data_IF_505584193294
#
_entry.id   IF_505584193294
#
_cell.length_a   1.000
_cell.length_b   1.000
_cell.length_c   1.000
_cell.angle_alpha   90.00
_cell.angle_beta   90.00
_cell.angle_gamma   90.00
#
_symmetry.space_group_name_H-M   'P 1'
#
loop_
_entity.id
_entity.type
_entity.pdbx_description
1 polymer ?
#
# COMPACT_ATOMS: atom_id res chain seq x y z
N UNK A 1 16.54 9.83 -3.14
CA UNK A 1 15.02 10.52 -3.77
C UNK A 1 16.17 11.81 -4.61
N UNK A 2 15.42 12.24 -5.46
CA UNK A 2 15.99 13.16 -6.38
C UNK A 2 15.06 14.89 -6.21
N UNK A 3 16.12 16.07 -5.75
CA UNK A 3 15.05 16.99 -5.68
C UNK A 3 16.00 17.79 -6.57
N UNK A 4 15.33 19.17 -6.84
CA UNK A 4 16.09 20.12 -7.55
C UNK A 4 16.40 21.35 -6.70
N UNK A 5 17.98 21.38 -7.08
CA UNK A 5 18.69 22.62 -6.34
C UNK A 5 19.34 23.52 -7.25
N UNK A 6 19.28 24.93 -7.46
CA UNK A 6 19.86 25.41 -8.82
C UNK A 6 19.85 25.04 -9.77
N UNK A 7 18.50 24.12 -10.38
CA UNK A 7 18.69 23.55 -11.88
C UNK A 7 18.87 22.64 -12.03
N UNK A 8 19.59 22.11 -10.77
CA UNK A 8 20.55 20.34 -11.04
C UNK A 8 19.43 19.46 -10.35
N UNK A 9 19.38 18.41 -11.14
CA UNK A 9 19.07 17.32 -10.46
C UNK A 9 19.84 16.54 -9.57
N UNK A 10 19.81 16.65 -8.13
CA UNK A 10 20.48 16.24 -7.11
C UNK A 10 19.60 14.83 -6.04
N UNK A 11 20.87 13.84 -6.11
CA UNK A 11 19.96 12.44 -5.38
C UNK A 11 20.48 12.76 -4.10
N UNK A 12 19.72 12.30 -3.12
CA UNK A 12 20.18 11.86 -1.47
C UNK A 12 20.37 10.03 -1.61
N UNK A 13 20.96 9.83 -0.83
CA UNK A 13 20.66 8.53 -0.58
C UNK A 13 19.35 8.24 0.98
N UNK A 14 19.47 7.37 1.82
CA UNK A 14 18.56 6.57 2.37
C UNK A 14 18.56 7.09 4.10
N UNK A 15 19.60 7.65 4.13
CA UNK A 15 20.33 8.65 5.39
C UNK A 15 20.07 9.78 5.38
N UNK A 16 19.71 9.98 3.94
CA UNK A 16 19.62 12.04 3.50
C UNK A 16 21.26 12.38 2.59
N UNK A 17 21.81 12.18 2.80
CA UNK A 17 23.41 12.47 2.19
C UNK A 17 23.32 12.64 0.58
N UNK A 18 23.84 13.82 0.08
CA UNK A 18 24.03 13.72 -0.91
C UNK A 18 24.60 12.76 -2.20
N UNK A 19 24.27 11.79 -2.95
CA UNK A 19 25.20 11.24 -3.83
C UNK A 19 25.28 11.98 -4.94
N UNK A 20 26.59 11.61 -5.42
CA UNK A 20 26.83 12.66 -6.71
C UNK A 20 27.09 11.84 -7.90
N UNK A 21 25.67 11.83 -8.82
CA UNK A 21 25.29 11.51 -10.08
C UNK A 21 25.93 11.44 -11.10
N UNK A 22 27.30 10.68 -11.48
CA UNK A 22 27.86 10.83 -12.45
C UNK A 22 27.09 10.12 -13.64
N UNK A 23 26.67 11.48 -14.59
CA UNK A 23 25.91 11.62 -15.85
C UNK A 23 26.44 11.12 -17.03
N UNK A 24 27.80 10.80 -16.93
CA UNK A 24 28.78 10.57 -18.33
C UNK A 24 28.59 9.07 -17.77
N UNK A 25 28.30 7.99 -17.31
CA UNK A 25 27.88 6.39 -17.23
C UNK A 25 26.72 6.10 -18.23
N UNK A 26 26.94 5.50 -19.12
CA UNK A 26 25.95 4.75 -19.53
C UNK A 26 25.50 4.07 -18.66
N UNK A 27 23.96 3.66 -19.13
CA UNK A 27 22.82 3.11 -18.33
C UNK A 27 23.51 1.57 -17.83
N UNK A 28 23.24 0.92 -16.63
CA UNK A 28 23.79 -0.53 -16.86
C UNK A 28 23.06 -1.27 -17.17
N UNK A 29 23.80 -2.25 -18.32
CA UNK A 29 22.85 -3.12 -18.87
C UNK A 29 23.43 -4.22 -18.30
N UNK A 30 22.83 -4.87 -17.47
CA UNK A 30 22.11 -5.92 -16.44
C UNK A 30 23.02 -7.04 -17.39
N UNK A 31 23.64 -8.03 -16.58
CA UNK A 31 24.39 -9.15 -16.40
C UNK A 31 23.98 -10.22 -17.73
N UNK A 32 23.96 -10.46 -18.71
CA UNK A 32 23.69 -11.39 -19.31
C UNK A 32 24.93 -12.87 -18.34
N UNK A 33 24.43 -13.69 -18.19
CA UNK A 33 25.19 -15.01 -18.04
C UNK A 33 26.66 -15.33 -18.55
N UNK A 34 27.43 -16.09 -18.70
CA UNK A 34 28.29 -16.40 -18.75
C UNK A 34 27.71 -17.39 -20.16
N UNK A 35 28.15 -17.30 -21.05
CA UNK A 35 28.57 -18.23 -22.10
C UNK A 35 29.26 -17.91 -23.49
N UNK A 36 30.35 -18.76 -23.58
CA UNK A 36 31.31 -18.39 -24.26
C UNK A 36 31.59 -18.02 -25.75
N UNK A 37 32.57 -17.69 -26.18
CA UNK A 37 32.68 -17.73 -27.41
C UNK A 37 32.27 -16.92 -28.62
N UNK A 38 33.12 -15.72 -29.13
CA UNK A 38 33.03 -15.36 -30.75
C UNK A 38 32.09 -13.85 -31.13
N UNK A 39 32.48 -13.13 -31.67
CA UNK A 39 32.34 -11.88 -32.22
C UNK A 39 31.22 -11.96 -33.34
N UNK A 40 30.39 -10.33 -33.46
CA UNK A 40 29.36 -10.11 -33.97
C UNK A 40 29.37 -10.19 -35.83
N UNK A 41 28.47 -10.77 -36.86
CA UNK A 41 28.04 -10.23 -37.73
C UNK A 41 26.79 -9.39 -37.35
N UNK A 42 26.99 -8.47 -38.07
CA UNK A 42 25.65 -6.86 -38.47
C UNK A 42 24.73 -7.64 -39.44
N UNK A 43 23.53 -7.54 -38.84
CA UNK A 43 22.49 -7.42 -39.35
C UNK A 43 21.75 -6.61 -39.24
N UNK A 44 21.49 -5.03 -40.36
CA UNK A 44 20.68 -3.96 -39.99
C UNK A 44 19.31 -4.45 -40.67
N UNK A 45 18.63 -3.87 -39.85
CA UNK A 45 16.96 -4.23 -40.50
C UNK A 45 16.27 -2.52 -40.39
N UNK A 46 16.16 -2.21 -41.42
CA UNK A 46 15.27 -1.31 -41.95
C UNK A 46 14.31 -0.95 -42.03
N UNK A 47 13.05 -0.39 -41.52
CA UNK A 47 11.75 -0.21 -42.00
C UNK A 47 11.38 1.05 -42.02
N UNK A 48 10.57 1.18 -43.36
CA UNK A 48 10.41 2.48 -43.92
C UNK A 48 8.91 3.28 -43.01
N UNK A 49 9.30 4.63 -43.00
CA UNK A 49 7.69 5.62 -42.55
C UNK A 49 7.28 5.84 -43.42
N UNK A 50 5.77 5.89 -43.57
CA UNK A 50 4.62 6.60 -44.43
C UNK A 50 4.49 7.87 -43.88
N UNK A 51 4.57 8.71 -44.87
CA UNK A 51 4.37 10.14 -44.93
C UNK A 51 2.46 10.00 -45.30
N UNK A 52 2.11 10.79 -44.18
CA UNK A 52 0.79 11.72 -44.75
C UNK A 52 0.34 12.45 -43.25
N UNK A 53 0.37 13.69 -43.37
CA UNK A 53 0.03 14.57 -42.56
C UNK A 53 -1.29 15.32 -43.09
N UNK A 54 -2.41 15.36 -42.76
CA UNK A 54 -3.16 16.36 -43.20
C UNK A 54 -2.89 17.79 -41.94
N UNK A 55 -2.74 19.22 -42.54
CA UNK A 55 -2.44 20.13 -41.92
C UNK A 55 -4.11 20.36 -41.45
N UNK A 56 -4.11 21.08 -39.71
CA UNK A 56 -5.41 21.67 -39.64
C UNK A 56 -4.92 22.53 -38.63
N UNK A 57 -5.05 23.64 -39.28
CA UNK A 57 -4.97 25.11 -38.20
C UNK A 57 -6.26 25.19 -37.27
N UNK A 58 -5.81 25.39 -35.85
CA UNK A 58 -6.65 25.49 -34.53
C UNK A 58 -6.20 25.35 -33.54
N UNK A 59 -5.61 26.80 -32.74
CA UNK A 59 -5.49 27.04 -31.24
C UNK A 59 -6.80 26.42 -31.11
N UNK A 60 -6.30 25.50 -29.50
CA UNK A 60 -7.65 25.20 -28.49
C UNK A 60 -7.76 26.51 -27.76
N UNK A 61 -8.41 27.39 -27.71
CA UNK A 61 -8.50 28.62 -26.62
C UNK A 61 -9.29 27.76 -25.88
N UNK A 62 -8.76 27.35 -24.47
CA UNK A 62 -8.98 26.85 -23.05
C UNK A 62 -9.93 28.07 -22.68
N UNK A 63 -10.83 27.74 -22.69
CA UNK A 63 -12.10 28.73 -21.66
C UNK A 63 -12.67 28.55 -20.40
N UNK A 64 -13.24 29.15 -19.22
CA UNK A 64 -13.34 28.45 -18.12
C UNK A 64 -14.92 27.72 -18.90
N UNK A 65 -14.97 26.04 -18.17
CA UNK A 65 -16.31 26.27 -18.54
C UNK A 65 -17.08 25.25 -17.07
N UNK A 66 -18.14 25.62 -17.21
CA UNK A 66 -19.19 25.81 -16.34
C UNK A 66 -19.43 24.64 -15.09
N UNK A 67 -19.65 24.79 -14.13
CA UNK A 67 -20.38 23.81 -13.42
C UNK A 67 -21.70 23.95 -13.42
N UNK A 68 -22.34 22.62 -14.11
CA UNK A 68 -23.73 22.84 -14.13
C UNK A 68 -24.51 22.46 -13.14
N UNK A 69 -25.40 23.10 -12.58
CA UNK A 69 -26.53 23.00 -11.38
C UNK A 69 -27.36 21.88 -11.71
N UNK A 70 -27.60 21.41 -11.07
CA UNK A 70 -27.89 20.14 -10.35
C UNK A 70 -29.56 20.43 -10.51
N UNK A 71 -30.64 18.61 -10.92
CA UNK A 71 -31.52 18.81 -10.81
C UNK A 71 -32.21 18.71 -9.07
N UNK A 72 -33.36 19.46 -9.12
CA UNK A 72 -33.56 19.12 -7.63
C UNK A 72 -34.15 18.32 -7.13
N UNK A 73 -34.08 17.16 -5.93
CA UNK A 73 -35.27 16.42 -5.34
C UNK A 73 -35.03 15.07 -5.40
N UNK A 74 -33.60 14.34 -4.62
CA UNK A 74 -33.18 13.53 -3.83
C UNK A 74 -31.79 13.34 -3.16
N UNK A 75 -31.54 13.41 -2.04
CA UNK A 75 -30.46 13.46 -1.34
C UNK A 75 -29.68 12.81 -1.30
N UNK A 76 -28.61 12.54 -1.92
CA UNK A 76 -27.76 11.52 -2.12
C UNK A 76 -26.37 12.09 -1.15
N UNK A 77 -25.78 11.18 -0.28
CA UNK A 77 -24.95 11.92 0.82
C UNK A 77 -23.54 12.36 0.08
N UNK A 78 -23.12 13.74 0.72
CA UNK A 78 -21.66 14.33 0.35
C UNK A 78 -20.04 13.28 0.49
N UNK A 79 -20.34 12.09 -0.02
CA UNK A 79 -19.46 11.25 0.09
C UNK A 79 -18.69 10.60 -1.38
N UNK A 80 -17.28 11.25 -1.81
CA UNK A 80 -16.59 10.68 -2.48
C UNK A 80 -16.37 11.86 -3.53
N UNK A 81 -16.12 12.54 -3.25
CA UNK A 81 -15.70 14.08 -4.36
C UNK A 81 -14.27 13.71 -4.87
N UNK A 82 -13.24 13.57 -4.17
CA UNK A 82 -11.79 13.37 -4.25
C UNK A 82 -11.86 11.63 -5.05
N UNK A 83 -12.40 10.64 -5.32
CA UNK A 83 -12.26 9.62 -5.84
C UNK A 83 -13.23 10.06 -7.05
N UNK A 84 -14.36 10.91 -7.19
CA UNK A 84 -14.53 10.96 -9.04
C UNK A 84 -13.73 12.09 -9.39
N UNK A 85 -12.83 13.13 -8.87
CA UNK A 85 -12.44 14.01 -9.26
C UNK A 85 -10.59 12.79 -9.79
N UNK A 86 -9.95 11.72 -8.84
CA UNK A 86 -9.33 11.09 -9.34
C UNK A 86 -9.38 10.21 -10.62
N UNK A 87 -10.77 9.45 -10.88
CA UNK A 87 -11.57 9.18 -12.03
C UNK A 87 -11.58 9.67 -13.11
N UNK A 88 -11.67 11.21 -13.00
CA UNK A 88 -11.60 12.18 -14.42
C UNK A 88 -10.38 12.59 -14.77
N UNK A 89 -9.26 12.75 -13.39
CA UNK A 89 -7.93 12.74 -13.74
C UNK A 89 -7.70 11.65 -14.24
N UNK A 90 -7.41 11.16 -13.90
CA UNK A 90 -6.56 9.42 -14.77
C UNK A 90 -7.23 9.01 -16.02
N UNK A 91 -8.78 9.51 -16.34
CA UNK A 91 -9.24 9.40 -17.58
C UNK A 91 -8.58 10.59 -19.10
N UNK A 92 -7.93 11.78 -18.46
CA UNK A 92 -7.52 12.68 -19.33
C UNK A 92 -5.97 12.64 -19.17
N UNK A 93 -4.95 12.48 -18.58
CA UNK A 93 -4.21 11.91 -17.38
C UNK A 93 -2.77 11.64 -19.31
N UNK A 94 -3.73 11.06 -19.96
CA UNK A 94 -3.03 10.05 -21.06
C UNK A 94 -3.08 11.49 -22.59
N UNK A 95 -3.42 12.30 -22.38
CA UNK A 95 -3.47 13.32 -22.86
C UNK A 95 -2.70 14.82 -22.35
N UNK A 96 -2.15 15.02 -21.25
CA UNK A 96 -1.77 16.08 -20.36
C UNK A 96 -0.72 16.00 -20.88
N UNK A 97 0.39 16.64 -21.07
CA UNK A 97 1.77 17.30 -20.61
C UNK A 97 2.33 17.47 -19.52
N UNK A 98 3.49 17.78 -19.17
CA UNK A 98 3.45 18.12 -17.55
C UNK A 98 3.31 19.38 -17.12
N UNK A 99 2.89 20.17 -18.26
CA UNK A 99 2.63 21.59 -17.86
C UNK A 99 0.86 21.79 -17.40
N UNK A 100 0.23 20.92 -17.85
CA UNK A 100 -1.55 20.76 -17.56
C UNK A 100 -1.49 19.54 -16.35
N UNK A 101 -0.58 18.74 -16.07
CA UNK A 101 -0.48 17.96 -14.96
C UNK A 101 0.14 19.26 -13.83
N UNK A 102 1.07 19.66 -13.76
CA UNK A 102 0.70 21.26 -13.43
C UNK A 102 0.16 21.81 -12.67
N UNK A 103 -0.59 22.19 -13.93
CA UNK A 103 -1.86 23.68 -13.95
C UNK A 103 -2.98 22.82 -13.17
N UNK A 104 -3.28 21.53 -13.28
CA UNK A 104 -3.97 20.47 -12.39
C UNK A 104 -3.82 20.81 -11.08
N UNK A 105 -2.76 20.64 -10.63
CA UNK A 105 -2.06 20.21 -8.89
C UNK A 105 -2.49 21.69 -8.66
N UNK A 106 -1.39 22.83 -9.17
CA UNK A 106 -1.84 23.94 -8.37
C UNK A 106 -3.55 24.66 -8.15
N UNK A 107 -4.20 24.09 -9.09
CA UNK A 107 -5.58 24.24 -8.65
C UNK A 107 -5.80 23.50 -7.56
N UNK A 108 -5.80 22.22 -7.18
CA UNK A 108 -6.01 21.49 -6.10
C UNK A 108 -5.52 22.15 -4.84
N UNK A 109 -3.79 22.74 -5.27
CA UNK A 109 -3.68 23.44 -3.88
C UNK A 109 -4.20 24.59 -3.49
N UNK A 110 -4.67 25.41 -4.42
CA UNK A 110 -5.12 26.72 -4.43
C UNK A 110 -6.60 26.49 -4.03
N UNK A 111 -7.56 25.21 -3.95
CA UNK A 111 -8.71 25.21 -3.79
C UNK A 111 -8.79 24.34 -2.25
N UNK A 112 -7.44 24.62 -1.60
CA UNK A 112 -7.46 23.73 -0.57
C UNK A 112 -7.25 24.92 0.44
N UNK A 113 -8.45 25.92 1.12
CA UNK A 113 -8.14 27.26 1.65
C UNK A 113 -9.87 26.78 2.58
N UNK A 114 -10.17 25.74 2.54
CA UNK A 114 -11.53 25.01 3.03
C UNK A 114 -11.40 24.04 3.37
N UNK A 115 -11.87 23.65 4.32
CA UNK A 115 -12.06 22.30 4.95
C UNK A 115 -12.66 21.25 4.19
N UNK A 116 -13.78 21.70 3.07
CA UNK A 116 -14.02 20.51 2.20
C UNK A 116 -12.94 20.99 0.63
N UNK A 117 -12.28 21.90 0.68
CA UNK A 117 -11.24 21.72 -0.44
C UNK A 117 -10.02 20.87 -0.27
N UNK A 118 -10.08 21.04 1.31
CA UNK A 118 -8.59 20.29 2.44
C UNK A 118 -8.70 18.97 1.98
N UNK A 119 -10.15 18.23 2.00
CA UNK A 119 -10.69 17.02 2.14
C UNK A 119 -10.28 16.85 0.94
N UNK A 120 -10.68 17.22 -0.49
CA UNK A 120 -10.62 16.87 -1.46
C UNK A 120 -9.77 16.79 -2.40
N UNK A 121 -8.68 17.46 -1.97
CA UNK A 121 -6.96 17.72 -2.08
C UNK A 121 -6.06 16.78 -1.32
N UNK A 122 -6.53 16.08 -0.13
CA UNK A 122 -5.95 14.89 0.47
C UNK A 122 -6.37 13.50 -0.51
N UNK A 123 -7.71 13.45 -0.22
CA UNK A 123 -8.24 11.96 -0.83
C UNK A 123 -7.82 11.99 -2.30
N UNK A 124 -7.66 13.00 -3.46
CA UNK A 124 -7.47 13.10 -4.63
C UNK A 124 -6.05 12.88 -4.59
N UNK A 125 -4.78 13.31 -4.36
CA UNK A 125 -3.29 13.20 -4.26
C UNK A 125 -3.07 12.09 -3.70
N UNK A 126 -3.89 11.20 -2.54
CA UNK A 126 -3.44 10.32 -2.14
C UNK A 126 -3.93 9.03 -3.07
N UNK A 127 -5.18 9.33 -3.22
CA UNK A 127 -5.25 8.16 -4.92
C UNK A 127 -4.33 7.96 -5.57
N UNK A 128 -4.02 9.36 -6.48
CA UNK A 128 -2.99 9.86 -7.18
C UNK A 128 -1.42 9.07 -6.67
N UNK A 129 -1.01 9.27 -5.54
CA UNK A 129 0.06 8.38 -4.82
C UNK A 129 -0.25 7.15 -4.72
N UNK A 130 -0.96 6.57 -4.57
CA UNK A 130 -1.31 4.98 -3.92
C UNK A 130 -1.92 4.21 -5.69
N UNK A 131 -2.73 4.22 -5.85
CA UNK A 131 -2.69 3.80 -7.52
C UNK A 131 -1.77 3.71 -8.11
N UNK A 132 -1.77 2.89 -9.35
CA UNK A 132 -1.50 2.52 -10.75
C UNK A 132 -1.99 2.43 -11.50
N UNK A 133 -2.35 2.89 -12.59
CA UNK A 133 -2.75 4.26 -13.12
C UNK A 133 -1.94 4.51 -14.95
N UNK A 134 -2.69 4.33 -15.84
CA UNK A 134 -1.75 5.30 -17.31
C UNK A 134 -1.55 6.57 -17.08
N UNK A 135 -0.05 6.46 -17.35
CA UNK A 135 0.40 7.96 -17.52
C UNK A 135 0.60 8.39 -18.75
N UNK A 136 -0.15 7.77 -19.85
CA UNK A 136 0.51 8.09 -21.54
C UNK A 136 1.84 8.78 -20.87
N UNK A 137 2.13 9.28 -21.92
CA UNK A 137 3.74 9.92 -21.91
C UNK A 137 4.30 10.22 -21.15
N UNK A 138 4.08 10.28 -19.82
CA UNK A 138 4.56 11.16 -18.33
C UNK A 138 4.90 9.79 -17.91
N UNK A 139 6.42 9.86 -17.21
CA UNK A 139 7.07 9.35 -16.23
C UNK A 139 6.17 8.82 -15.12
N UNK A 140 5.73 7.91 -14.36
CA UNK A 140 4.94 7.88 -13.44
C UNK A 140 5.74 8.43 -12.01
N UNK A 141 7.13 8.20 -11.84
CA UNK A 141 7.88 9.05 -11.24
C UNK A 141 7.94 10.27 -10.83
N UNK A 142 7.80 10.90 -12.07
CA UNK A 142 7.73 12.69 -11.82
C UNK A 142 6.26 12.69 -11.95
N UNK A 143 5.69 12.24 -11.62
CA UNK A 143 4.23 12.94 -11.53
C UNK A 143 3.71 12.45 -9.95
N UNK A 144 4.85 11.19 -9.26
CA UNK A 144 4.67 11.13 -8.28
C UNK A 144 5.45 12.61 -7.41
N UNK A 145 6.21 13.02 -7.82
CA UNK A 145 7.17 14.00 -7.15
C UNK A 145 6.62 15.18 -7.58
N UNK A 146 5.51 15.04 -8.41
CA UNK A 146 4.78 16.57 -8.58
C UNK A 146 3.63 16.58 -7.20
N UNK A 147 3.34 15.09 -7.25
CA UNK A 147 2.08 14.93 -6.49
C UNK A 147 2.97 15.52 -4.85
N UNK A 148 3.57 14.48 -4.58
CA UNK A 148 4.56 14.67 -3.19
C UNK A 148 4.89 15.97 -2.90
N UNK A 149 5.25 17.06 -3.86
CA UNK A 149 5.04 18.36 -4.24
C UNK A 149 4.35 19.38 -3.73
N UNK A 150 2.80 19.00 -3.92
CA UNK A 150 1.47 19.02 -4.19
C UNK A 150 0.99 18.89 -2.70
N UNK A 151 1.31 18.00 -2.15
CA UNK A 151 0.93 17.00 -1.00
C UNK A 151 1.46 18.26 0.26
N UNK A 152 2.90 18.64 0.41
CA UNK A 152 3.78 19.22 0.79
C UNK A 152 3.23 20.53 1.11
N UNK A 153 2.53 21.13 -0.27
CA UNK A 153 1.99 22.38 -0.08
C UNK A 153 0.44 22.31 0.35
N UNK A 154 -0.24 21.97 0.40
CA UNK A 154 -1.34 21.94 1.14
C UNK A 154 -1.12 21.45 2.39
N UNK A 155 -0.06 19.99 2.81
CA UNK A 155 0.28 20.29 4.81
C UNK A 155 0.77 21.50 4.89
N UNK A 156 1.60 22.77 4.48
CA UNK A 156 2.12 23.90 4.39
C UNK A 156 0.66 25.17 4.42
N UNK A 157 -0.27 24.71 3.93
CA UNK A 157 -1.20 25.72 4.00
C UNK A 157 -2.33 25.32 5.16
N UNK A 158 -1.99 24.37 5.58
CA UNK A 158 -2.95 23.83 7.13
C UNK A 158 -2.12 25.09 8.25
N UNK A 159 -0.51 24.67 7.89
CA UNK A 159 0.31 25.74 9.04
C UNK A 159 -0.63 27.14 8.92
N UNK A 160 -0.42 27.63 7.79
CA UNK A 160 -1.03 29.15 7.82
C UNK A 160 -2.49 29.73 8.05
N UNK A 161 -3.36 28.80 7.91
CA UNK A 161 -4.65 28.84 7.93
C UNK A 161 -5.48 28.10 8.73
N UNK A 162 -5.67 27.73 10.19
CA UNK A 162 -6.06 27.21 11.02
C UNK A 162 -7.67 26.85 10.86
N UNK A 163 -8.59 25.34 10.65
CA UNK A 163 -10.03 25.32 10.13
C UNK A 163 -10.46 24.49 11.64
N UNK A 164 -11.69 24.25 11.06
CA UNK A 164 -12.68 23.89 12.01
C UNK A 164 -12.47 21.95 12.29
N UNK A 165 -11.81 21.86 11.31
CA UNK A 165 -11.90 19.87 10.68
C UNK A 165 -9.95 19.81 10.73
N UNK A 166 -9.42 20.72 10.06
CA UNK A 166 -7.95 20.60 10.14
C UNK A 166 -7.15 21.45 11.27
N UNK A 167 -6.17 20.87 11.75
CA UNK A 167 -5.09 20.83 13.26
C UNK A 167 -4.12 20.79 12.49
N UNK A 168 -3.07 21.96 12.34
CA UNK A 168 -1.47 21.53 11.86
C UNK A 168 -0.89 21.34 13.10
N UNK A 169 0.50 20.51 13.59
CA UNK A 169 0.99 20.08 14.35
C UNK A 169 2.36 19.81 13.82
N UNK A 170 3.29 20.57 14.34
CA UNK A 170 4.84 20.23 14.05
C UNK A 170 5.85 20.50 15.72
N UNK A 171 6.81 19.81 15.34
CA UNK A 171 8.10 20.44 17.00
C UNK A 171 7.82 21.49 17.25
N UNK A 172 7.68 22.65 16.94
CA UNK A 172 8.09 24.01 17.00
C UNK A 172 6.15 24.22 18.35
N UNK A 173 5.32 23.65 16.72
CA UNK A 173 3.85 24.49 16.22
C UNK A 173 2.94 23.17 17.19
N UNK A 174 2.41 23.41 18.35
CA UNK A 174 1.60 22.60 19.13
C UNK A 174 0.65 23.54 19.55
N UNK A 175 -0.34 23.28 19.23
CA UNK A 175 -1.97 24.62 19.14
C UNK A 175 -2.72 23.89 20.25
N UNK A 176 -3.31 24.47 21.08
CA UNK A 176 -4.03 23.89 22.35
C UNK A 176 -5.35 23.75 21.48
N UNK A 177 -5.99 22.83 21.69
CA UNK A 177 -7.28 22.49 21.19
C UNK A 177 -8.13 22.08 22.03
N UNK A 178 -9.19 23.18 22.73
CA UNK A 178 -10.31 22.80 23.81
C UNK A 178 -10.88 21.29 23.75
N UNK A 179 -10.81 20.34 24.74
CA UNK A 179 -11.44 19.36 25.07
C UNK A 179 -12.85 19.33 24.72
N UNK A 180 -13.82 20.79 24.69
CA UNK A 180 -15.09 20.98 24.63
C UNK A 180 -15.32 21.08 23.04
N UNK A 181 -14.71 21.29 22.13
CA UNK A 181 -14.92 21.34 20.52
C UNK A 181 -14.31 20.10 20.27
N UNK A 182 -14.31 18.93 20.73
CA UNK A 182 -14.24 17.28 20.34
C UNK A 182 -15.56 17.11 19.40
N UNK A 183 -15.45 17.63 17.84
CA UNK A 183 -16.28 16.94 16.68
C UNK A 183 -15.18 15.88 16.65
N UNK A 184 -15.37 15.02 16.83
CA UNK A 184 -15.44 13.59 16.08
C UNK A 184 -14.41 13.22 14.72
N UNK A 185 -14.44 14.27 14.13
CA UNK A 185 -14.30 14.70 13.14
C UNK A 185 -12.68 15.36 12.75
N UNK A 186 -12.52 16.50 13.94
CA UNK A 186 -10.84 16.72 14.03
C UNK A 186 -9.83 16.02 13.62
N UNK A 187 -8.96 16.24 12.70
CA UNK A 187 -8.16 15.51 11.58
C UNK A 187 -6.75 16.36 12.30
N UNK A 188 -5.51 15.88 12.96
CA UNK A 188 -4.50 16.33 13.35
C UNK A 188 -3.54 16.05 12.30
N UNK A 189 -2.87 17.10 11.46
CA UNK A 189 -2.04 17.25 10.54
C UNK A 189 -0.67 17.46 11.18
N UNK A 190 0.05 15.95 11.27
CA UNK A 190 1.85 16.42 11.90
C UNK A 190 2.59 16.16 11.08
N UNK A 191 3.26 17.20 10.89
CA UNK A 191 4.24 17.27 10.32
C UNK A 191 5.65 16.23 11.10
N UNK A 192 6.27 15.24 10.23
CA UNK A 192 6.65 14.10 11.39
C UNK A 192 8.15 14.88 11.17
N UNK A 193 8.60 16.03 10.16
CA UNK A 193 10.13 16.19 10.04
C UNK A 193 10.29 17.45 11.48
N UNK A 194 11.88 16.77 12.09
CA UNK A 194 12.29 17.62 13.56
C UNK A 194 11.45 16.91 14.37
N UNK A 195 10.65 15.46 14.42
CA UNK A 195 10.57 15.00 15.15
C UNK A 195 12.17 13.74 15.07
N UNK A 196 12.08 13.07 16.63
CA UNK A 196 13.07 12.04 16.98
C UNK A 196 12.37 11.08 16.11
N UNK A 197 13.73 10.09 15.53
CA UNK A 197 12.92 8.62 15.22
C UNK A 197 11.99 8.14 16.30
N UNK A 198 12.38 7.79 17.86
CA UNK A 198 11.73 7.00 18.58
C UNK A 198 12.00 8.07 20.07
N UNK A 199 11.35 7.53 21.13
CA UNK A 199 11.58 8.55 22.43
C UNK A 199 10.26 9.54 22.63
N UNK A 200 10.48 10.28 24.07
CA UNK A 200 9.12 11.08 24.27
C UNK A 200 9.36 12.11 23.58
N UNK A 201 10.43 12.46 22.59
CA UNK A 201 10.28 13.60 21.03
C UNK A 201 9.48 13.21 19.72
N UNK A 202 9.35 11.73 19.76
CA UNK A 202 9.24 11.13 18.41
C UNK A 202 7.39 11.94 17.79
N UNK A 203 7.25 11.51 16.51
CA UNK A 203 5.76 11.72 16.39
C UNK A 203 5.07 10.54 17.02
N UNK A 204 5.57 9.15 17.88
CA UNK A 204 4.26 8.74 18.65
C UNK A 204 4.32 8.85 19.55
N UNK A 205 4.81 9.86 20.55
CA UNK A 205 4.60 10.32 21.44
C UNK A 205 3.85 12.25 21.50
N UNK A 206 3.84 12.56 20.27
CA UNK A 206 2.62 13.28 19.82
C UNK A 206 1.63 12.48 19.36
N UNK A 207 1.23 11.71 19.34
CA UNK A 207 -0.14 10.80 18.70
C UNK A 207 -0.65 10.42 19.72
N UNK A 208 0.28 10.02 21.18
CA UNK A 208 -0.42 9.54 22.33
C UNK A 208 -0.74 10.57 22.84
N UNK A 209 0.11 12.15 23.10
CA UNK A 209 -0.29 12.88 24.03
C UNK A 209 -2.16 13.33 23.21
N UNK A 210 -2.13 13.37 21.91
CA UNK A 210 -3.03 13.81 21.09
C UNK A 210 -4.65 12.97 21.55
N UNK A 211 -4.00 11.68 21.14
CA UNK A 211 -4.96 10.18 21.74
C UNK A 211 -5.32 10.58 23.59
N UNK A 212 -4.97 10.88 24.45
CA UNK A 212 -5.08 10.93 25.84
C UNK A 212 -5.81 11.78 26.09
N UNK A 213 -5.72 13.19 24.89
CA UNK A 213 -6.88 14.04 24.86
C UNK A 213 -8.63 14.04 24.15
N UNK A 214 -8.48 12.56 23.70
CA UNK A 214 -9.67 11.82 22.92
C UNK A 214 -9.22 12.01 21.55
N UNK A 215 -8.24 12.54 21.00
CA UNK A 215 -8.62 12.51 19.42
C UNK A 215 -8.24 11.06 18.50
N UNK A 216 -9.04 11.04 17.54
CA UNK A 216 -9.02 9.64 16.68
C UNK A 216 -8.38 9.74 15.42
N UNK A 217 -8.51 11.07 14.93
CA UNK A 217 -7.83 11.01 13.38
C UNK A 217 -6.30 11.91 13.23
N UNK A 218 -5.38 10.93 12.50
CA UNK A 218 -4.19 11.69 12.53
C UNK A 218 -3.69 11.63 11.31
N UNK A 219 -3.12 12.51 10.35
CA UNK A 219 -2.18 12.41 9.00
C UNK A 219 -1.06 12.97 9.48
N UNK A 220 -0.24 12.01 9.06
CA UNK A 220 1.57 11.64 9.68
C UNK A 220 2.23 12.08 8.10
N UNK A 221 2.61 13.38 7.97
CA UNK A 221 2.80 14.16 6.97
C UNK A 221 4.73 13.33 6.93
N UNK A 222 5.03 13.62 5.48
CA UNK A 222 6.54 13.39 5.46
C UNK A 222 7.63 12.66 6.27
N UNK A 223 6.51 11.22 6.75
CA UNK A 223 7.50 10.41 7.51
C UNK A 223 8.79 9.90 6.81
N UNK A 224 9.65 9.38 7.42
CA UNK A 224 11.22 9.31 7.34
C UNK A 224 11.66 7.97 8.09
N UNK A 225 11.18 7.33 8.00
CA UNK A 225 11.51 6.00 9.22
C UNK A 225 11.24 6.19 10.79
N UNK A 226 10.38 6.93 10.58
CA UNK A 226 9.96 7.64 12.57
C UNK A 226 8.99 6.35 12.41
N UNK A 227 9.95 5.55 14.14
CA UNK A 227 9.89 4.52 14.48
C UNK A 227 8.30 4.31 15.43
N UNK A 228 7.30 3.26 15.49
CA UNK A 228 6.62 3.16 16.67
C UNK A 228 5.21 3.69 16.27
N UNK A 229 4.60 4.31 15.04
CA UNK A 229 3.59 4.72 14.88
C UNK A 229 2.79 3.80 15.05
N UNK A 230 1.34 4.73 16.04
CA UNK A 230 0.33 3.30 16.04
C UNK A 230 0.70 2.60 17.30
N UNK A 231 1.64 3.22 18.16
CA UNK A 231 2.07 2.24 19.53
C UNK A 231 1.63 2.54 20.86
N UNK A 232 1.32 1.48 21.61
CA UNK A 232 0.95 1.93 23.11
C UNK A 232 -0.44 2.72 23.07
N UNK A 233 -1.34 2.48 22.49
CA UNK A 233 -2.86 3.37 22.52
C UNK A 233 -2.91 2.28 23.50
N UNK A 234 -3.08 1.50 24.47
CA UNK A 234 -4.16 0.01 25.41
C UNK A 234 -5.17 -0.43 24.51
N UNK A 235 -5.74 -1.33 25.11
CA UNK A 235 -6.79 -1.73 24.61
C UNK A 235 -7.70 -1.38 24.41
N UNK A 236 -8.56 -1.73 23.57
CA UNK A 236 -9.60 -0.50 22.02
C UNK A 236 -9.59 0.61 21.82
N UNK A 237 -8.58 0.82 20.95
CA UNK A 237 -8.23 1.85 19.94
C UNK A 237 -9.11 1.65 18.82
N UNK A 238 -10.83 1.01 19.25
CA UNK A 238 -11.82 1.05 18.00
C UNK A 238 -11.86 2.49 17.64
N UNK A 239 -11.89 3.47 15.78
CA UNK A 239 -12.13 4.42 15.67
C UNK A 239 -11.13 5.21 15.51
N UNK A 240 -9.84 5.18 16.03
CA UNK A 240 -8.96 5.65 15.86
C UNK A 240 -8.35 5.36 14.57
N UNK A 241 -7.85 6.07 13.45
CA UNK A 241 -7.20 6.52 11.95
C UNK A 241 -5.95 7.01 12.28
N UNK A 242 -5.19 6.48 11.41
CA UNK A 242 -4.01 7.05 11.16
C UNK A 242 -3.20 6.77 9.76
N UNK A 243 -2.75 7.83 9.06
CA UNK A 243 -2.65 8.04 7.54
C UNK A 243 -1.10 8.38 7.53
N UNK A 244 -0.01 7.53 7.45
CA UNK A 244 0.93 7.48 7.00
C UNK A 244 1.95 7.69 5.47
N UNK A 245 2.13 9.06 5.78
CA UNK A 245 2.79 9.55 4.21
C UNK A 245 4.02 9.31 4.33
N UNK A 246 4.84 8.65 3.45
CA UNK A 246 6.02 8.69 3.02
C UNK A 246 6.71 7.56 3.90
N UNK A 247 8.06 7.05 3.90
CA UNK A 247 8.07 5.84 4.62
C UNK A 247 8.18 5.67 6.07
N UNK A 248 7.20 4.72 6.45
CA UNK A 248 7.30 4.32 8.16
C UNK A 248 9.19 3.55 8.68
N UNK A 249 9.23 3.73 9.74
CA UNK A 249 10.18 2.92 10.30
C UNK A 249 9.69 1.51 11.12
N UNK A 250 10.60 1.22 11.68
CA UNK A 250 10.29 0.20 12.74
C UNK A 250 8.91 -0.05 13.59
N UNK A 251 8.56 -1.22 13.78
CA UNK A 251 7.30 -1.63 14.66
C UNK A 251 6.10 -0.76 14.65
N UNK A 252 5.98 0.13 13.48
CA UNK A 252 4.96 0.71 13.45
C UNK A 252 3.86 -0.51 13.15
N UNK A 253 2.81 -0.02 14.16
CA UNK A 253 1.32 -0.41 14.96
C UNK A 253 1.56 -2.50 15.35
N UNK A 254 2.59 -2.27 16.49
CA UNK A 254 3.03 -3.05 17.26
C UNK A 254 1.84 -2.83 18.81
N UNK A 255 1.11 -3.89 18.59
CA UNK A 255 0.09 -4.00 19.62
C UNK A 255 -0.84 -3.42 19.47
N UNK A 256 -1.44 -3.24 17.75
CA UNK A 256 -2.41 -2.81 17.67
C UNK A 256 -3.81 -3.66 17.79
N UNK A 257 -4.76 -3.23 19.04
CA UNK A 257 -6.02 -3.67 19.31
C UNK A 257 -7.52 -2.81 19.22
N UNK A 258 -7.75 -2.11 17.58
CA UNK A 258 -8.94 -2.15 17.25
C UNK A 258 -8.57 -0.65 16.45
N UNK A 259 -7.51 -0.17 16.01
CA UNK A 259 -7.27 0.84 15.12
C UNK A 259 -7.28 0.65 13.78
N UNK A 260 -7.39 1.46 12.68
CA UNK A 260 -7.30 1.70 11.68
C UNK A 260 -5.71 2.36 11.17
N UNK A 261 -4.66 1.41 10.55
CA UNK A 261 -3.72 2.72 10.29
C UNK A 261 -3.46 2.04 9.10
N UNK A 262 -3.15 3.42 7.97
CA UNK A 262 -2.62 3.24 6.28
C UNK A 262 -1.70 3.67 6.05
N UNK A 263 -0.58 3.60 5.43
CA UNK A 263 0.93 3.45 4.97
C UNK A 263 0.64 3.99 3.69
N UNK A 264 1.11 5.40 3.11
CA UNK A 264 0.61 5.59 1.77
C UNK A 264 2.35 5.61 1.38
N UNK A 265 3.11 4.46 1.45
CA UNK A 265 4.17 4.12 0.98
C UNK A 265 4.93 2.32 1.11
N UNK A 266 6.00 2.21 1.00
CA UNK A 266 6.46 1.26 1.71
C UNK A 266 7.04 1.36 3.06
N UNK A 267 6.82 0.36 3.91
CA UNK A 267 7.43 0.30 5.80
C UNK A 267 8.40 -0.48 5.76
N UNK A 268 9.10 -0.11 6.87
CA UNK A 268 10.15 -0.73 7.18
C UNK A 268 9.94 -1.95 8.12
N UNK A 269 10.53 -2.65 8.90
CA UNK A 269 10.53 -4.19 9.47
C UNK A 269 9.61 -4.21 10.72
N UNK A 270 9.47 -5.19 11.25
CA UNK A 270 8.56 -5.51 11.99
C UNK A 270 7.25 -4.81 12.21
N UNK A 271 6.89 -4.13 11.49
CA UNK A 271 5.63 -3.51 11.39
C UNK A 271 4.06 -4.60 11.74
N UNK A 272 3.09 -4.32 12.89
CA UNK A 272 2.24 -4.98 13.50
C UNK A 272 2.54 -6.33 14.23
N UNK A 273 3.53 -6.08 14.95
CA UNK A 273 3.76 -7.36 15.80
C UNK A 273 2.83 -7.20 17.02
N UNK A 274 2.22 -8.01 17.45
CA UNK A 274 1.77 -8.72 18.56
C UNK A 274 0.13 -8.15 18.01
N UNK A 275 -0.61 -7.75 17.00
CA UNK A 275 -1.40 -7.10 16.80
C UNK A 275 -2.27 -8.10 16.91
N UNK A 276 -3.45 -7.47 17.61
CA UNK A 276 -4.37 -8.36 18.28
C UNK A 276 -5.98 -8.27 16.97
N UNK A 277 -6.05 -7.00 16.88
CA UNK A 277 -7.51 -6.92 15.88
C UNK A 277 -7.17 -5.43 15.09
N UNK A 278 -7.82 -5.16 14.40
CA UNK A 278 -8.06 -3.63 13.38
C UNK A 278 -7.47 -3.52 11.92
N UNK A 279 -7.17 -2.76 11.44
CA UNK A 279 -7.11 -2.66 10.24
C UNK A 279 -5.50 -2.47 9.91
N UNK A 280 -4.57 -2.74 9.07
CA UNK A 280 -3.12 -2.32 8.37
C UNK A 280 -3.37 -2.34 6.92
N UNK A 281 -3.14 -1.41 6.16
CA UNK A 281 -3.55 -1.23 4.86
C UNK A 281 -1.81 -0.73 4.39
N UNK A 282 -0.71 -1.25 3.01
CA UNK A 282 0.10 -0.54 2.96
C UNK A 282 0.31 -0.68 1.61
N UNK A 283 0.20 0.53 0.86
CA UNK A 283 0.33 0.80 -0.66
C UNK A 283 1.68 0.51 -1.30
N UNK A 284 2.30 -0.19 -0.63
CA UNK A 284 4.14 -0.70 -0.54
C UNK A 284 4.07 -1.82 -0.01
N UNK A 285 5.83 -1.80 0.00
CA UNK A 285 6.48 -3.21 0.45
C UNK A 285 6.43 -3.17 2.07
N UNK A 286 6.45 -4.41 2.53
CA UNK A 286 6.62 -4.12 3.87
C UNK A 286 8.03 -4.93 4.32
N UNK A 287 9.00 -4.73 5.18
CA UNK A 287 9.95 -5.31 5.69
C UNK A 287 10.00 -6.62 6.48
N UNK A 288 11.09 -6.71 7.07
CA UNK A 288 11.49 -8.56 7.59
C UNK A 288 10.52 -8.43 8.77
N UNK A 289 10.25 -9.53 9.40
CA UNK A 289 9.17 -9.76 10.65
C UNK A 289 8.36 -9.23 10.70
N UNK A 290 7.77 -9.02 9.43
CA UNK A 290 5.96 -8.38 9.70
C UNK A 290 5.01 -9.26 10.10
N UNK A 291 4.47 -8.16 10.79
CA UNK A 291 3.24 -9.24 11.64
C UNK A 291 3.69 -10.41 12.72
N UNK A 292 5.44 -10.62 13.04
CA UNK A 292 5.78 -11.02 14.26
C UNK A 292 4.49 -11.64 15.68
N UNK A 293 4.28 -12.79 15.60
CA UNK A 293 3.36 -13.08 16.94
C UNK A 293 2.29 -12.09 16.89
N UNK A 294 1.61 -11.99 15.70
CA UNK A 294 0.06 -11.34 15.51
C UNK A 294 -0.57 -12.11 16.43
N UNK A 295 -1.73 -11.69 16.55
CA UNK A 295 -2.99 -12.51 17.49
C UNK A 295 -4.17 -12.33 16.28
N UNK A 296 -4.57 -11.45 15.53
CA UNK A 296 -5.80 -11.18 14.90
C UNK A 296 -5.07 -9.92 14.29
N UNK A 297 -6.33 -9.52 13.59
CA UNK A 297 -6.31 -8.36 12.49
C UNK A 297 -6.54 -8.69 10.84
N UNK A 298 -6.88 -7.59 10.21
CA UNK A 298 -6.74 -7.64 8.62
C UNK A 298 -5.66 -7.22 8.37
N UNK A 299 -4.81 -7.20 7.40
CA UNK A 299 -4.05 -6.69 6.65
C UNK A 299 -3.74 -6.88 5.37
N UNK A 300 -3.37 -5.89 4.99
CA UNK A 300 -3.78 -5.89 3.32
C UNK A 300 -2.02 -5.10 2.36
N UNK A 301 -1.00 -5.61 1.98
CA UNK A 301 -0.22 -5.46 1.11
C UNK A 301 -0.25 -5.33 -0.25
N UNK A 302 0.38 -4.10 -0.58
CA UNK A 302 -0.38 -4.11 -2.39
C UNK A 302 1.05 -4.24 -2.75
N UNK A 303 2.43 -4.59 -1.94
CA UNK A 303 3.48 -4.78 -2.93
C UNK A 303 3.92 -6.40 -2.07
N UNK A 304 5.71 -6.40 -1.79
CA UNK A 304 6.09 -7.38 -1.10
C UNK A 304 6.23 -7.58 0.12
N UNK A 305 6.24 -8.47 0.58
CA UNK A 305 7.27 -9.02 1.97
C UNK A 305 8.51 -9.70 2.15
N UNK A 306 9.11 -9.20 3.00
CA UNK A 306 10.46 -9.86 2.94
C UNK A 306 10.63 -10.92 3.53
N UNK A 307 11.57 -11.08 4.44
CA UNK A 307 11.48 -12.60 5.07
C UNK A 307 10.90 -12.53 6.94
N UNK A 308 10.65 -13.71 6.54
CA UNK A 308 9.76 -14.12 8.21
C UNK A 308 8.39 -12.95 8.18
N UNK A 309 7.93 -12.85 7.35
CA UNK A 309 6.31 -12.90 7.41
C UNK A 309 5.66 -13.81 8.22
N UNK A 310 4.76 -12.97 9.31
CA UNK A 310 3.98 -13.59 10.38
C UNK A 310 4.58 -14.61 10.94
N UNK A 311 6.00 -14.57 11.22
CA UNK A 311 6.79 -15.86 12.08
C UNK A 311 6.06 -15.98 13.52
N UNK A 312 5.74 -16.78 14.08
CA UNK A 312 4.86 -17.30 15.47
C UNK A 312 3.66 -16.45 15.08
N UNK A 313 2.90 -16.21 14.49
CA UNK A 313 1.19 -15.52 14.15
C UNK A 313 0.41 -16.58 14.76
N UNK A 314 -0.49 -16.22 15.53
CA UNK A 314 -1.35 -17.30 16.31
C UNK A 314 -2.89 -17.18 16.11
N UNK A 315 -3.99 -17.68 16.16
CA UNK A 315 -4.91 -16.84 16.87
C UNK A 315 -5.74 -16.79 14.88
N UNK A 316 -6.05 -15.75 14.71
CA UNK A 316 -7.11 -15.07 13.90
C UNK A 316 -6.66 -13.91 12.39
N UNK A 317 -5.39 -14.08 12.34
CA UNK A 317 -4.97 -13.18 11.25
C UNK A 317 -5.48 -13.43 10.36
N UNK A 318 -5.95 -12.28 9.45
CA UNK A 318 -6.23 -12.58 7.88
C UNK A 318 -5.49 -11.44 7.10
N UNK A 319 -4.59 -12.16 6.28
CA UNK A 319 -3.60 -11.29 5.51
C UNK A 319 -3.43 -11.44 4.19
N UNK A 320 -3.96 -10.24 3.55
CA UNK A 320 -3.53 -9.98 2.16
C UNK A 320 -1.89 -9.52 1.40
N UNK A 321 -0.99 -10.60 0.94
CA UNK A 321 -0.12 -10.14 0.14
C UNK A 321 -0.10 -10.21 -1.02
N UNK A 322 -0.27 -9.13 -1.91
CA UNK A 322 -0.30 -9.01 -3.66
C UNK A 322 0.46 -9.18 -4.25
N UNK A 323 2.01 -8.78 -3.58
CA UNK A 323 3.13 -9.31 -4.39
C UNK A 323 3.62 -10.86 -3.89
N UNK A 324 4.56 -10.93 -3.60
CA UNK A 324 5.68 -12.10 -2.90
C UNK A 324 6.02 -11.82 -1.35
N UNK A 325 6.82 -13.14 -1.09
CA UNK A 325 7.20 -13.24 0.06
C UNK A 325 8.88 -13.81 -0.12
N UNK A 326 9.76 -13.45 0.57
CA UNK A 326 11.13 -13.90 0.78
C UNK A 326 11.28 -15.09 1.68
N UNK A 327 11.85 -15.80 2.44
CA UNK A 327 12.08 -17.04 3.05
C UNK A 327 11.03 -17.26 4.26
N UNK A 328 10.99 -18.19 4.96
CA UNK A 328 9.78 -18.46 6.04
C UNK A 328 8.68 -17.69 5.87
N UNK A 329 7.80 -17.62 5.11
CA UNK A 329 6.23 -17.02 5.08
C UNK A 329 5.74 -18.22 5.79
N UNK A 330 5.22 -17.12 7.41
CA UNK A 330 4.24 -18.07 7.80
C UNK A 330 4.93 -19.66 8.48
N UNK A 331 6.50 -18.83 9.11
CA UNK A 331 7.28 -19.41 9.93
C UNK A 331 6.42 -19.97 11.76
N UNK A 332 6.42 -20.71 12.05
CA UNK A 332 5.89 -21.24 13.31
C UNK A 332 4.14 -21.03 13.29
N UNK A 333 3.50 -20.72 12.29
CA UNK A 333 2.05 -20.08 12.52
C UNK A 333 0.96 -21.35 13.32
N UNK A 334 0.67 -20.59 14.22
CA UNK A 334 -0.04 -21.82 14.71
C UNK A 334 -1.62 -21.37 15.17
N UNK A 335 -2.18 -20.99 13.85
CA UNK A 335 -3.46 -20.15 13.83
C UNK A 335 -4.61 -20.69 13.89
N UNK A 336 -4.53 -22.62 14.07
CA UNK A 336 -5.71 -22.97 14.24
C UNK A 336 -6.54 -23.52 12.56
N UNK A 337 -7.99 -23.66 12.65
CA UNK A 337 -8.17 -24.19 11.31
C UNK A 337 -9.11 -22.86 10.83
N UNK A 338 -8.63 -22.55 9.54
CA UNK A 338 -9.01 -21.34 9.12
C UNK A 338 -10.64 -21.03 9.06
N UNK A 339 -11.02 -22.55 8.82
CA UNK A 339 -12.50 -22.61 8.70
C UNK A 339 -13.37 -22.81 9.85
N UNK A 340 -12.64 -22.91 11.13
CA UNK A 340 -13.33 -22.49 12.30
C UNK A 340 -12.58 -21.73 12.98
N UNK A 341 -12.51 -20.10 12.09
CA UNK A 341 -12.27 -19.07 12.94
C UNK A 341 -10.69 -18.63 13.25
N UNK A 342 -9.91 -19.57 12.72
CA UNK A 342 -8.60 -19.79 13.02
C UNK A 342 -7.66 -18.64 11.52
N UNK A 343 -6.64 -18.09 11.67
CA UNK A 343 -5.88 -17.22 10.62
C UNK A 343 -5.56 -17.99 9.17
N UNK A 344 -5.00 -16.84 8.52
CA UNK A 344 -4.71 -17.26 7.17
C UNK A 344 -3.83 -16.49 6.32
N UNK A 345 -2.91 -16.32 5.51
CA UNK A 345 -2.54 -16.06 4.73
C UNK A 345 -2.93 -15.80 2.79
N UNK A 346 -3.20 -14.89 2.25
CA UNK A 346 -3.67 -15.06 0.93
C UNK A 346 -2.47 -14.50 0.34
N UNK A 347 -1.53 -15.32 -0.23
CA UNK A 347 -0.38 -14.74 -1.61
C UNK A 347 -0.84 -14.38 -3.06
N UNK A 348 -0.83 -13.39 -3.64
CA UNK A 348 -1.11 -13.44 -5.28
C UNK A 348 -0.25 -13.63 -5.87
N UNK A 349 1.26 -13.47 -5.72
CA UNK A 349 2.36 -13.71 -6.66
C UNK A 349 2.18 -12.64 -7.83
N UNK A 350 1.46 -11.01 -7.81
CA UNK A 350 1.69 -11.08 -8.93
C UNK A 350 2.23 -8.92 -8.36
N UNK A 351 2.06 -8.32 -9.87
CA UNK A 351 3.16 -7.05 -9.47
C UNK A 351 1.91 -5.94 -10.87
N UNK A 352 1.94 -4.84 -10.13
CA UNK A 352 1.31 -3.35 -11.06
C UNK A 352 2.04 -3.23 -11.73
N UNK A 353 2.05 -2.78 -13.10
CA UNK A 353 2.61 -1.91 -13.97
C UNK A 353 2.61 -0.87 -13.70
N UNK A 354 3.29 -0.16 -14.12
CA UNK A 354 3.61 1.15 -14.39
C UNK A 354 2.00 1.99 -14.94
N UNK A 355 1.19 1.53 -15.92
CA UNK A 355 0.22 1.39 -16.31
C UNK A 355 -1.17 1.25 -15.21
N UNK A 356 -1.03 0.08 -14.45
CA UNK A 356 -1.60 -0.13 -13.39
C UNK A 356 -2.30 -1.78 -14.18
N UNK A 357 -1.45 -2.21 -14.80
CA UNK A 357 -2.09 -3.46 -15.53
C UNK A 357 -1.54 -5.08 -14.17
N UNK A 358 -2.37 -5.99 -13.77
CA UNK A 358 -1.98 -6.75 -12.99
C UNK A 358 -1.16 -7.69 -14.12
N UNK A 359 0.18 -8.11 -13.46
CA UNK A 359 1.03 -9.01 -14.19
C UNK A 359 1.49 -9.81 -13.06
N UNK A 360 1.56 -11.42 -13.69
CA UNK A 360 1.73 -12.63 -12.85
C UNK A 360 3.09 -12.19 -12.54
N UNK A 361 3.65 -12.53 -11.42
CA UNK A 361 5.11 -13.45 -11.63
C UNK A 361 5.63 -14.30 -11.99
N UNK A 362 7.09 -14.62 -12.11
CA UNK A 362 7.15 -15.59 -12.86
C UNK A 362 7.07 -16.82 -11.78
N UNK A 363 7.86 -16.44 -10.48
CA UNK A 363 7.45 -17.47 -9.35
C UNK A 363 6.78 -16.72 -8.13
N UNK A 364 5.35 -17.35 -8.14
CA UNK A 364 4.48 -16.76 -7.09
C UNK A 364 5.30 -16.36 -5.73
N UNK A 365 5.92 -17.33 -4.89
CA UNK A 365 6.72 -17.40 -3.87
C UNK A 365 8.71 -17.69 -4.35
N UNK A 366 9.09 -16.41 -4.12
CA UNK A 366 11.07 -16.88 -4.55
C UNK A 366 11.49 -17.71 -3.75
N UNK A 367 10.79 -17.52 -2.06
CA UNK A 367 11.27 -17.99 -1.08
C UNK A 367 11.71 -19.62 -1.07
N UNK A 368 12.44 -19.92 0.11
CA UNK A 368 12.58 -21.03 0.89
C UNK A 368 11.55 -21.25 1.98
N UNK A 369 11.42 -22.53 2.81
CA UNK A 369 10.86 -22.72 4.49
C UNK A 369 9.78 -22.18 4.34
N UNK A 370 8.92 -22.10 3.38
CA UNK A 370 7.33 -21.91 3.33
C UNK A 370 6.38 -22.83 4.48
N UNK A 371 5.96 -22.04 5.22
CA UNK A 371 5.04 -22.61 6.80
C UNK A 371 5.83 -23.59 7.18
N UNK A 372 7.18 -23.02 7.49
CA UNK A 372 7.92 -23.86 8.37
C UNK A 372 7.53 -24.17 9.69
N UNK A 373 7.47 -25.39 10.51
CA UNK A 373 6.60 -25.86 11.57
C UNK A 373 5.66 -25.04 11.81
N UNK A 374 4.84 -24.58 11.30
CA UNK A 374 3.36 -24.18 11.34
C UNK A 374 2.29 -25.83 11.83
N UNK A 375 1.39 -25.11 12.96
CA UNK A 375 0.96 -26.44 13.34
C UNK A 375 -1.08 -26.01 13.41
N UNK A 376 -0.93 -24.38 12.24
CA UNK A 376 -2.44 -24.06 12.41
C UNK A 376 -2.39 -23.56 11.30
N UNK A 377 -3.23 -22.95 10.89
CA UNK A 377 -3.78 -21.86 9.65
C UNK A 377 -3.52 -22.75 8.62
N UNK A 378 -3.85 -21.45 7.28
CA UNK A 378 -3.32 -21.77 5.96
C UNK A 378 -2.79 -20.59 5.38
N UNK A 379 -1.98 -21.34 4.17
CA UNK A 379 -2.15 -20.12 3.03
C UNK A 379 -2.66 -20.20 1.62
N UNK A 380 -3.67 -19.56 1.14
CA UNK A 380 -3.96 -19.75 -0.23
C UNK A 380 -2.88 -18.47 -1.01
N UNK A 381 -2.67 -19.85 -1.81
CA UNK A 381 -1.59 -18.74 -2.98
C UNK A 381 -2.22 -18.95 -4.00
N UNK A 382 -2.32 -18.00 -5.18
CA UNK A 382 -2.35 -17.88 -6.29
C UNK A 382 -1.41 -18.43 -7.34
N UNK A 383 -1.43 -19.61 -7.40
CA UNK A 383 -0.59 -20.21 -8.57
C UNK A 383 -1.57 -21.86 -9.60
N UNK A 384 -1.75 -20.81 -10.31
CA UNK A 384 -2.60 -21.52 -11.46
C UNK A 384 -1.80 -22.62 -12.62
N UNK A 385 -0.15 -22.13 -12.21
CA UNK A 385 0.50 -22.78 -13.10
C UNK A 385 1.76 -24.50 -12.52
N UNK A 386 1.06 -24.20 -10.72
CA UNK A 386 1.68 -25.38 -9.90
C UNK A 386 2.98 -24.52 -9.58
N UNK A 387 3.48 -23.63 -9.56
CA UNK A 387 4.84 -23.65 -9.70
C UNK A 387 5.36 -23.55 -8.01
N UNK A 388 4.77 -23.22 -7.36
CA UNK A 388 5.23 -23.28 -6.03
C UNK A 388 5.31 -25.15 -5.54
N UNK A 389 6.51 -25.14 -5.25
CA UNK A 389 6.81 -26.87 -4.95
C UNK A 389 6.78 -26.82 -3.90
N UNK A 390 6.97 -28.65 -3.66
CA UNK A 390 6.98 -29.11 -2.33
C UNK A 390 8.55 -28.79 -1.61
N UNK A 391 9.59 -28.60 -2.53
CA UNK A 391 10.98 -28.18 -1.82
C UNK A 391 11.02 -27.08 -1.19
N UNK A 392 10.26 -25.77 -1.64
CA UNK A 392 9.91 -25.01 -0.58
C UNK A 392 9.04 -25.07 0.46
N UNK A 393 8.27 -25.97 0.61
CA UNK A 393 7.78 -26.21 1.87
C UNK A 393 8.44 -26.96 2.77
N UNK A 394 8.28 -26.77 4.37
CA UNK A 394 9.06 -27.35 5.23
C UNK A 394 8.12 -27.41 6.32
N UNK A 395 7.33 -28.48 6.42
CA UNK A 395 6.01 -29.23 7.74
C UNK A 395 5.23 -28.48 6.94
N UNK A 396 5.07 -28.34 5.84
CA UNK A 396 3.43 -28.03 5.18
C UNK A 396 3.32 -28.88 4.32
N UNK A 397 2.08 -29.10 3.84
CA UNK A 397 1.83 -29.92 2.59
C UNK A 397 0.48 -28.99 1.84
N UNK A 398 0.46 -29.46 0.61
CA UNK A 398 -0.91 -29.22 -0.52
C UNK A 398 -2.02 -30.07 -0.25
N UNK A 399 -3.19 -29.17 0.16
CA UNK A 399 -4.34 -29.69 0.32
C UNK A 399 -5.44 -29.37 -1.00
N UNK A 400 -6.72 -30.01 -1.15
CA UNK A 400 -7.30 -29.46 -2.41
C UNK A 400 -8.39 -28.31 -1.64
N UNK A 401 -8.21 -27.04 -2.87
CA UNK A 401 -8.71 -25.68 -2.21
C UNK A 401 -10.43 -26.14 -2.80
N UNK A 402 -11.24 -26.69 -1.69
CA UNK A 402 -12.57 -26.48 -1.93
C UNK A 402 -13.23 -25.13 -2.15
N UNK A 403 -14.49 -25.21 -2.37
CA UNK A 403 -15.79 -23.91 -2.19
C UNK A 403 -15.63 -23.34 -0.96
N UNK A 404 -15.94 -23.70 -0.13
CA UNK A 404 -15.37 -23.20 1.19
C UNK A 404 -14.76 -22.34 1.78
N UNK A 405 -13.26 -22.96 1.19
CA UNK A 405 -12.14 -22.55 1.23
C UNK A 405 -12.37 -20.29 0.27
N UNK A 406 -12.89 -20.54 -0.78
CA UNK A 406 -13.32 -19.77 -1.83
C UNK A 406 -14.48 -18.60 -0.59
N UNK A 407 -15.37 -18.98 -0.24
CA UNK A 407 -15.72 -18.91 0.21
C UNK A 407 -15.51 -17.55 1.44
N UNK A 408 -14.35 -18.43 2.16
CA UNK A 408 -13.64 -17.93 3.18
C UNK A 408 -12.61 -16.23 2.89
N UNK A 409 -12.17 -17.01 2.03
CA UNK A 409 -11.55 -15.74 1.37
C UNK A 409 -12.11 -14.35 0.20
N UNK A 410 -12.99 -14.60 -0.13
CA UNK A 410 -13.43 -14.01 -1.11
C UNK A 410 -13.81 -12.66 -0.60
N UNK A 411 -14.46 -12.07 0.07
CA UNK A 411 -14.60 -11.15 1.15
C UNK A 411 -13.33 -10.02 1.05
N UNK A 412 -12.47 -10.76 1.19
CA UNK A 412 -10.59 -10.54 2.04
C UNK A 412 -10.24 -10.21 0.43
N UNK A 413 -10.45 -10.75 -0.73
CA UNK A 413 -10.05 -10.43 -2.09
C UNK A 413 -10.89 -8.98 -2.68
N UNK A 414 -12.11 -8.77 -2.12
CA UNK A 414 -13.06 -7.92 -2.55
C UNK A 414 -12.89 -6.48 -2.02
N UNK A 415 -12.81 -6.48 -0.49
CA UNK A 415 -11.51 -5.39 0.34
C UNK A 415 -10.50 -4.94 -0.45
N UNK A 416 -9.50 -6.41 -1.06
CA UNK A 416 -8.23 -5.98 -1.18
C UNK A 416 -8.40 -5.35 -2.82
N UNK A 417 -9.64 -5.72 -3.44
CA UNK A 417 -10.24 -4.80 -4.75
C UNK A 417 -10.56 -3.44 -4.41
N UNK A 418 -10.93 -2.97 -3.30
CA UNK A 418 -11.95 -2.02 -2.68
C UNK A 418 -10.42 -0.57 -2.40
N UNK A 419 -9.81 -1.65 -1.91
CA UNK A 419 -8.38 -0.73 -1.56
C UNK A 419 -7.28 -0.54 -2.91
N UNK A 420 -6.94 -1.14 -3.11
CA UNK A 420 -5.65 -1.38 -4.14
C UNK A 420 -6.66 -1.26 -5.76
N UNK A 421 -7.44 -1.99 -5.93
CA UNK A 421 -8.37 -1.24 -7.20
C UNK A 421 -7.68 -2.61 -8.30
N UNK A 422 -7.55 -3.89 -7.45
CA UNK A 422 -7.34 -4.98 -8.36
C UNK A 422 -7.98 -5.69 -8.25
N UNK A 423 -8.58 -6.13 -9.00
CA UNK A 423 -10.28 -6.69 -9.76
C UNK A 423 -10.14 -8.15 -9.20
N UNK A 424 -11.08 -8.93 -8.54
CA UNK A 424 -11.35 -10.71 -8.18
C UNK A 424 -11.15 -10.90 -9.37
N UNK A 425 -11.96 -10.72 -10.47
CA UNK A 425 -11.98 -11.28 -11.82
C UNK A 425 -11.07 -11.12 -12.42
N UNK A 426 -9.82 -10.21 -12.10
CA UNK A 426 -8.44 -10.36 -12.89
C UNK A 426 -7.31 -11.31 -11.76
N UNK A 427 -7.79 -11.24 -10.61
CA UNK A 427 -7.17 -12.30 -10.25
C UNK A 427 -7.23 -14.14 -10.55
N UNK A 428 -8.37 -13.83 -10.78
CA UNK A 428 -9.17 -15.31 -11.07
C UNK A 428 -8.53 -15.56 -12.90
N UNK A 429 -8.16 -14.40 -13.52
CA UNK A 429 -8.19 -14.56 -14.80
C UNK A 429 -6.51 -15.22 -15.45
N UNK A 430 -6.45 -16.46 -16.21
CA UNK A 430 -5.44 -17.24 -16.89
C UNK A 430 -5.04 -17.29 -18.14
N UNK A 431 -4.38 -16.84 -18.82
CA UNK A 431 -4.05 -16.68 -19.99
C UNK A 431 -4.97 -15.96 -20.68
N UNK A 432 -5.83 -15.17 -20.42
CA UNK A 432 -6.96 -14.02 -20.80
C UNK A 432 -8.66 -14.51 -20.60
N UNK A 433 -8.43 -15.88 -20.04
CA UNK A 433 -9.50 -16.28 -19.34
C UNK A 433 -9.61 -16.12 -18.07
N UNK A 434 -11.30 -15.75 -17.43
CA UNK A 434 -11.53 -15.77 -16.22
C UNK A 434 -11.86 -17.58 -15.72
N UNK A 435 -11.06 -18.24 -14.92
CA UNK A 435 -10.93 -19.64 -14.78
C UNK A 435 -12.08 -19.60 -13.07
N UNK A 436 -12.03 -20.57 -12.59
CA UNK A 436 -12.75 -21.43 -11.45
C UNK A 436 -12.18 -21.12 -10.32
N UNK A 437 -11.82 -20.58 -9.18
CA UNK A 437 -11.22 -20.43 -8.14
C UNK A 437 -10.25 -21.83 -7.85
N UNK A 438 -10.89 -23.18 -7.51
CA UNK A 438 -10.37 -24.11 -8.08
C UNK A 438 -8.93 -24.31 -8.49
N UNK A 439 -9.21 -23.11 -9.65
CA UNK A 439 -7.98 -23.72 -10.74
C UNK A 439 -6.64 -22.89 -10.80
N UNK A 440 -7.22 -21.70 -10.04
CA UNK A 440 -5.99 -20.56 -9.31
C UNK A 440 -5.70 -20.68 -8.41
N UNK A 441 -6.62 -21.02 -7.34
CA UNK A 441 -5.79 -20.99 -5.73
C UNK A 441 -5.43 -22.47 -5.47
N UNK A 442 -4.51 -22.29 -4.64
CA UNK A 442 -3.95 -23.80 -4.07
C UNK A 442 -4.02 -23.76 -2.44
N UNK A 443 -4.13 -24.70 -1.77
CA UNK A 443 -4.20 -24.49 -0.14
C UNK A 443 -3.03 -25.35 0.21
N UNK A 444 -2.13 -24.54 1.09
CA UNK A 444 -0.69 -25.27 1.80
C UNK A 444 -1.70 -25.10 3.30
N UNK A 445 -1.81 -26.71 4.05
CA UNK A 445 -1.88 -26.14 5.67
C UNK A 445 -0.72 -27.39 6.28
N UNK A 446 -0.70 -27.48 7.69
CA UNK A 446 0.21 -28.00 8.02
C UNK A 446 0.27 -29.39 7.94
N UNK A 447 1.13 -30.04 8.38
CA UNK A 447 1.22 -31.52 7.76
C UNK A 447 0.46 -32.15 8.78
N UNK A 448 -0.48 -32.82 8.56
CA UNK A 448 -1.32 -33.91 9.70
C UNK A 448 -0.34 -35.06 10.80
N UNK A 449 0.27 -34.19 12.03
CA UNK A 449 1.04 -35.24 12.67
C UNK A 449 -0.14 -36.00 13.44
N UNK A 450 0.30 -37.18 13.58
CA UNK A 450 -0.58 -38.01 14.38
C UNK A 450 -1.38 -37.98 15.66
N UNK A 451 0.28 -37.03 16.43
CA UNK A 451 -0.09 -36.57 17.80
C UNK A 451 -1.67 -35.40 18.21
N UNK A 452 -2.11 -34.65 16.81
CA UNK A 452 -2.39 -33.95 17.01
C UNK A 452 -3.91 -34.00 16.38
N UNK A 453 -4.32 -35.18 16.00
CA UNK A 453 -5.07 -35.34 15.38
C UNK A 453 -6.09 -36.15 16.97
N UNK A 454 -5.74 -36.35 17.66
CA UNK A 454 -6.08 -36.80 19.31
C UNK A 454 -6.47 -36.12 20.10
N UNK A 455 -5.97 -34.33 20.05
CA UNK A 455 -6.63 -33.76 21.06
C UNK A 455 -7.33 -32.67 19.83
N UNK A 456 -7.24 -32.70 18.07
CA UNK A 456 -8.17 -32.42 17.78
C UNK A 456 -9.57 -32.73 17.63
N UNK A 457 -9.65 -34.27 18.17
CA UNK A 457 -10.91 -35.39 17.80
C UNK A 457 -11.45 -35.17 19.03
N UNK A 458 -10.37 -34.49 20.16
CA UNK A 458 -10.79 -34.65 21.53
C UNK A 458 -11.50 -33.03 21.72
N UNK A 459 -11.30 -32.14 21.13
CA UNK A 459 -11.83 -31.12 21.03
C UNK A 459 -12.94 -31.00 20.59
N UNK A 460 -13.01 -31.31 19.00
CA UNK A 460 -14.27 -31.74 18.41
C UNK A 460 -15.82 -32.45 19.03
N UNK A 461 -15.00 -33.24 20.08
CA UNK A 461 -16.07 -33.67 20.99
C UNK A 461 -16.49 -33.04 22.03
N UNK A 462 -16.59 -32.56 22.29
CA UNK A 462 -16.74 -31.65 23.78
C UNK A 462 -16.85 -29.88 23.39
#
# INVERSE_FOLDING_TARGET
>A
MFSVKGGQLTCADKFGQEVKLDVSRAPFRGARGHAGGETPNEIAISAPVPENTPRGDGAPVVGPLPIRAQVPGQGLPIQNQGVDLFAQTIAQLPYWTYADFQAFLETLVAGAETDEGRTLAFETLTLLMDRRYPTGNLRRSSLLALVDGAFARVVAGIREKLSDCFVFVDVEHRPWVSENNLTTTLTFVIDARGYEPEGPFSVEAEILGLRRRGFNRFIVAHCRGHRFIGNGFGPDSDGVRIDVYGSSGDYLGSGMDGMEIHVHNNAQDQLAQIMKRGKLVVHGDVGQTFMYGAKGGEVYVLGNAAGRPLINAVGKPRVVINGTALDYLAESFMAGDPNHGGGFVILNGIHLSDEGEVMELETPYPGGNLFSLASGGAIFVRDPYHRVGVDQLNGGEFYPFEPRDWALIEPYLLENERLFGIPVSRLLEVEGRVRRPEEVYRKIGPVKVRALQAEEAWVAKH
#
